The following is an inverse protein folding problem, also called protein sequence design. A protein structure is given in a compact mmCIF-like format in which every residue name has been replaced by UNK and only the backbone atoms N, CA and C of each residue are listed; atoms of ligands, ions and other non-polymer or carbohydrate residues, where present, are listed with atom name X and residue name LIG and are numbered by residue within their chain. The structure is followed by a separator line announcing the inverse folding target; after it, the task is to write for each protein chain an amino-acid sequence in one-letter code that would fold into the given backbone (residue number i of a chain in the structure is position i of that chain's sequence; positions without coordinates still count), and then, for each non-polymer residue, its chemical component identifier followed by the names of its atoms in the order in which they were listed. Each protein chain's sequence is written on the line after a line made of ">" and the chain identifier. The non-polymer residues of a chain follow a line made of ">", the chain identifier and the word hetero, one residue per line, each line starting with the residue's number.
data_IF_524198976702
#
_entry.id   IF_524198976702
#
_cell.length_a   1.000
_cell.length_b   1.000
_cell.length_c   1.000
_cell.angle_alpha   90.00
_cell.angle_beta   90.00
_cell.angle_gamma   90.00
#
_symmetry.space_group_name_H-M   'P 1'
#
loop_
_entity.id
_entity.type
_entity.pdbx_description
1 polymer ?
#
# COMPACT_ATOMS: atom_id res chain seq x y z
N UNK A 1 -16.72 20.09 37.67
CA UNK A 1 -17.73 19.90 38.43
C UNK A 1 -18.36 18.25 38.99
N UNK A 2 -18.37 17.61 40.18
CA UNK A 2 -18.85 16.66 40.35
C UNK A 2 -20.59 16.86 39.67
N UNK A 3 -21.18 16.05 39.56
CA UNK A 3 -22.87 16.21 39.46
C UNK A 3 -23.45 16.22 40.74
N UNK A 4 -23.94 17.34 41.10
CA UNK A 4 -25.04 17.54 42.11
C UNK A 4 -26.23 16.93 42.01
N UNK A 5 -26.56 15.85 40.99
CA UNK A 5 -27.86 14.96 41.06
C UNK A 5 -27.55 13.37 40.83
N UNK A 6 -26.42 13.01 41.93
CA UNK A 6 -26.17 11.66 42.53
C UNK A 6 -27.37 10.81 43.51
N UNK A 7 -28.24 11.38 43.02
CA UNK A 7 -29.42 10.59 44.22
C UNK A 7 -28.65 8.84 44.12
N UNK A 8 -28.63 8.26 45.34
CA UNK A 8 -28.17 7.22 45.42
C UNK A 8 -29.78 6.21 45.12
N UNK A 9 -29.61 5.30 44.20
CA UNK A 9 -30.26 3.95 43.79
C UNK A 9 -30.64 2.70 44.36
N UNK A 10 -31.16 2.73 45.19
CA UNK A 10 -31.23 1.41 45.81
C UNK A 10 -31.41 -0.02 45.36
N UNK A 11 -31.87 0.41 43.57
CA UNK A 11 -31.64 -0.67 42.89
C UNK A 11 -30.39 -1.01 42.74
N UNK A 12 -29.33 0.14 42.93
CA UNK A 12 -28.25 0.15 41.88
C UNK A 12 -27.09 -0.41 42.91
N UNK A 13 -26.91 -1.84 43.12
CA UNK A 13 -26.27 -2.56 44.15
C UNK A 13 -25.14 -2.89 43.27
N UNK A 14 -24.13 -3.48 44.29
CA UNK A 14 -22.59 -2.73 43.39
C UNK A 14 -22.44 -4.73 43.12
N UNK A 15 -23.50 -5.26 43.47
CA UNK A 15 -23.24 -7.01 42.76
C UNK A 15 -23.96 -7.04 41.76
N UNK A 16 -24.61 -5.48 41.14
CA UNK A 16 -25.47 -6.06 39.76
C UNK A 16 -24.25 -5.86 38.32
N UNK A 17 -24.61 -6.69 37.82
CA UNK A 17 -23.28 -6.90 36.73
C UNK A 17 -23.87 -5.83 35.60
N UNK A 18 -24.22 -4.19 35.67
CA UNK A 18 -24.77 -2.90 34.44
C UNK A 18 -23.79 -3.96 33.45
N UNK A 19 -23.17 -4.46 32.22
CA UNK A 19 -22.89 -4.66 31.34
C UNK A 19 -23.02 -6.27 31.03
N UNK A 20 -23.43 -6.96 31.66
CA UNK A 20 -24.35 -8.31 31.61
C UNK A 20 -25.20 -8.00 30.02
N UNK A 21 -24.94 -8.41 29.20
CA UNK A 21 -25.89 -8.41 27.81
C UNK A 21 -26.78 -9.84 27.98
N UNK A 22 -28.09 -9.90 27.80
CA UNK A 22 -28.79 -11.32 28.31
C UNK A 22 -29.59 -11.52 27.03
N UNK A 23 -29.47 -12.06 26.27
CA UNK A 23 -30.16 -13.15 25.34
C UNK A 23 -31.41 -12.52 25.21
N UNK A 24 -31.75 -11.95 23.96
CA UNK A 24 -33.12 -11.24 23.51
C UNK A 24 -34.26 -12.42 23.47
N UNK A 25 -35.37 -12.62 23.84
CA UNK A 25 -35.80 -14.11 23.76
C UNK A 25 -37.33 -13.05 23.15
N UNK A 26 -38.15 -14.34 22.19
CA UNK A 26 -39.50 -14.29 21.53
C UNK A 26 -40.75 -13.20 22.89
N UNK A 27 -40.40 -13.54 24.06
CA UNK A 27 -40.88 -12.99 24.86
C UNK A 27 -40.88 -11.41 25.06
N UNK A 28 -39.63 -11.14 24.97
CA UNK A 28 -39.18 -9.86 25.03
C UNK A 28 -39.56 -8.69 23.95
N UNK A 29 -40.08 -9.10 23.33
CA UNK A 29 -41.01 -8.53 21.99
C UNK A 29 -42.58 -8.08 22.61
N UNK A 30 -42.51 -6.98 23.50
CA UNK A 30 -43.36 -6.25 24.12
C UNK A 30 -44.26 -5.68 22.91
N UNK A 31 -43.28 -4.71 21.71
CA UNK A 31 -44.19 -4.31 20.50
C UNK A 31 -44.28 -5.14 19.66
N UNK A 32 -44.88 -6.39 19.24
CA UNK A 32 -45.65 -7.23 18.27
C UNK A 32 -44.82 -7.45 17.03
N UNK A 33 -45.46 -7.34 16.23
CA UNK A 33 -44.91 -7.77 14.71
C UNK A 33 -44.49 -6.83 14.17
N UNK A 34 -43.41 -6.59 13.34
CA UNK A 34 -42.88 -5.78 12.49
C UNK A 34 -43.61 -4.94 11.53
N UNK A 35 -44.08 -3.86 11.20
CA UNK A 35 -44.94 -3.59 10.14
C UNK A 35 -43.90 -3.30 8.83
N UNK A 36 -42.66 -2.87 9.17
CA UNK A 36 -42.36 -2.43 7.94
C UNK A 36 -41.23 -3.70 7.34
N UNK A 37 -40.90 -3.96 6.19
CA UNK A 37 -39.78 -4.83 6.05
C UNK A 37 -38.14 -4.63 5.62
N UNK A 38 -37.04 -5.11 6.18
CA UNK A 38 -35.97 -4.50 5.95
C UNK A 38 -35.38 -5.89 5.13
N UNK A 39 -34.33 -5.39 4.26
CA UNK A 39 -34.15 -6.62 2.98
C UNK A 39 -32.33 -6.04 2.77
N UNK A 40 -31.95 -7.07 2.81
CA UNK A 40 -30.67 -6.57 2.54
C UNK A 40 -29.95 -7.74 1.83
N UNK A 41 -29.12 -7.44 0.31
CA UNK A 41 -28.30 -7.86 -0.98
C UNK A 41 -27.30 -8.09 -0.63
N UNK A 42 -26.21 -9.27 -0.92
CA UNK A 42 -25.47 -8.82 -1.50
C UNK A 42 -24.47 -10.20 -2.72
N UNK A 43 -24.31 -9.33 -3.40
CA UNK A 43 -23.42 -10.08 -4.63
C UNK A 43 -22.47 -11.03 -4.23
N UNK A 44 -22.49 -12.56 -4.82
CA UNK A 44 -21.03 -13.96 -4.84
C UNK A 44 -20.70 -13.44 -6.14
N UNK A 45 -19.17 -14.23 -6.21
CA UNK A 45 -18.36 -14.48 -7.41
C UNK A 45 -18.90 -15.37 -7.91
N UNK A 46 -19.17 -15.86 -9.32
CA UNK A 46 -19.82 -17.31 -10.07
C UNK A 46 -19.15 -18.13 -9.09
N UNK A 47 -17.87 -18.53 -9.15
CA UNK A 47 -16.83 -19.48 -8.47
C UNK A 47 -17.85 -19.86 -7.30
N UNK A 48 -18.33 -19.27 -6.63
CA UNK A 48 -18.76 -19.22 -5.50
C UNK A 48 -20.66 -20.56 -5.22
N UNK A 49 -20.88 -20.33 -6.24
CA UNK A 49 -22.34 -21.03 -6.73
C UNK A 49 -22.70 -22.29 -5.87
N UNK A 50 -20.92 -23.22 -7.01
CA UNK A 50 -21.79 -24.82 -6.71
C UNK A 50 -21.94 -24.90 -4.65
N UNK A 51 -20.80 -24.09 -3.98
CA UNK A 51 -20.36 -24.17 -2.56
C UNK A 51 -21.49 -23.69 -1.75
N UNK A 52 -22.06 -22.40 -2.49
CA UNK A 52 -23.24 -21.47 -1.77
C UNK A 52 -24.81 -22.71 -1.79
N UNK A 53 -24.94 -23.58 -3.30
CA UNK A 53 -25.75 -24.13 -3.17
C UNK A 53 -26.20 -25.52 -2.36
N UNK A 54 -24.97 -26.00 -2.23
CA UNK A 54 -24.69 -27.07 -1.25
C UNK A 54 -25.14 -26.42 0.00
N UNK A 55 -24.22 -25.38 0.31
CA UNK A 55 -24.66 -24.90 1.89
C UNK A 55 -25.77 -24.19 2.29
N UNK A 56 -26.26 -24.21 1.57
CA UNK A 56 -27.61 -22.99 1.40
C UNK A 56 -28.25 -24.05 2.67
N UNK A 57 -29.17 -24.91 2.71
CA UNK A 57 -29.62 -25.72 3.65
C UNK A 57 -29.94 -25.24 4.82
N UNK A 58 -28.44 -25.63 5.43
CA UNK A 58 -27.67 -25.20 6.59
C UNK A 58 -27.46 -23.41 6.88
N UNK A 59 -27.91 -22.44 5.94
CA UNK A 59 -28.15 -21.16 5.98
C UNK A 59 -29.25 -21.06 6.71
N UNK A 60 -30.07 -21.15 5.68
CA UNK A 60 -31.60 -21.42 5.74
C UNK A 60 -32.50 -21.98 7.10
N UNK A 61 -32.21 -22.95 7.55
CA UNK A 61 -32.16 -23.47 9.05
C UNK A 61 -31.90 -22.68 10.07
N UNK A 62 -30.66 -22.31 9.73
CA UNK A 62 -30.01 -21.08 10.60
C UNK A 62 -30.89 -20.08 10.93
N UNK A 63 -30.81 -19.58 9.84
CA UNK A 63 -31.98 -17.99 9.75
C UNK A 63 -33.33 -18.32 10.22
N UNK A 64 -34.03 -19.61 10.20
CA UNK A 64 -35.39 -19.88 9.99
C UNK A 64 -35.56 -19.83 12.11
N UNK A 65 -34.60 -19.80 12.49
CA UNK A 65 -34.63 -20.03 13.99
C UNK A 65 -34.77 -18.35 14.18
N UNK A 66 -34.32 -17.61 13.89
CA UNK A 66 -34.48 -15.91 14.20
C UNK A 66 -35.94 -15.40 13.04
N UNK A 67 -36.12 -15.94 12.34
CA UNK A 67 -37.60 -15.81 11.77
C UNK A 67 -37.66 -14.75 10.50
N UNK A 68 -36.35 -15.18 10.00
CA UNK A 68 -35.69 -14.02 8.60
C UNK A 68 -35.52 -15.13 7.37
N UNK A 69 -36.15 -14.61 6.81
CA UNK A 69 -36.33 -14.96 5.21
C UNK A 69 -34.96 -15.24 4.55
N UNK A 70 -34.56 -16.09 3.55
CA UNK A 70 -33.45 -15.98 2.75
C UNK A 70 -33.43 -16.60 1.03
N UNK A 71 -33.19 -16.10 0.67
CA UNK A 71 -33.19 -16.64 -0.80
C UNK A 71 -31.69 -16.51 -1.54
N UNK A 72 -31.24 -17.61 -2.55
CA UNK A 72 -30.50 -17.64 -3.09
C UNK A 72 -30.87 -17.64 -4.45
N UNK A 73 -30.15 -16.33 -5.44
CA UNK A 73 -30.53 -16.41 -6.71
C UNK A 73 -28.95 -16.67 -7.42
N UNK A 74 -29.33 -17.77 -8.42
CA UNK A 74 -28.09 -18.21 -9.12
C UNK A 74 -27.80 -17.70 -10.85
N UNK A 75 -29.12 -16.79 -10.80
CA UNK A 75 -28.89 -16.18 -12.19
C UNK A 75 -28.45 -14.51 -12.27
N UNK A 76 -28.80 -14.09 -11.14
CA UNK A 76 -27.90 -12.50 -10.46
C UNK A 76 -26.95 -13.32 -9.99
N UNK A 77 -26.50 -14.27 -9.18
CA UNK A 77 -25.52 -14.13 -8.49
C UNK A 77 -25.20 -13.68 -7.09
N UNK A 78 -27.03 -13.52 -6.50
CA UNK A 78 -26.85 -12.67 -5.20
C UNK A 78 -27.76 -13.38 -4.08
N UNK A 79 -27.41 -13.02 -3.18
CA UNK A 79 -27.69 -13.68 -2.03
C UNK A 79 -29.24 -12.54 -1.15
N UNK A 80 -30.03 -12.71 -0.74
CA UNK A 80 -31.04 -11.59 -0.26
C UNK A 80 -31.18 -12.23 1.15
N UNK A 81 -31.33 -11.17 2.36
CA UNK A 81 -32.14 -11.65 3.56
C UNK A 81 -33.31 -10.74 3.76
N UNK A 82 -34.20 -11.12 4.34
CA UNK A 82 -35.47 -9.86 4.79
C UNK A 82 -36.01 -10.95 5.80
N UNK A 83 -36.70 -9.64 6.69
CA UNK A 83 -37.71 -9.84 8.06
C UNK A 83 -38.87 -10.41 7.39
N UNK A 84 -39.41 -11.06 8.26
CA UNK A 84 -40.69 -11.47 7.91
C UNK A 84 -41.60 -10.86 9.43
N UNK A 85 -43.00 -11.38 9.31
CA UNK A 85 -43.74 -11.36 10.36
C UNK A 85 -43.68 -11.79 11.83
N UNK A 86 -42.31 -13.10 11.82
CA UNK A 86 -41.67 -13.64 12.82
C UNK A 86 -40.63 -13.31 13.46
N UNK A 87 -40.20 -12.74 12.47
CA UNK A 87 -38.90 -11.85 13.24
C UNK A 87 -39.45 -11.36 14.81
N UNK A 88 -38.58 -11.30 15.78
CA UNK A 88 -39.10 -10.99 16.90
C UNK A 88 -37.77 -10.42 17.50
N UNK A 89 -36.53 -10.59 17.11
CA UNK A 89 -35.30 -9.50 17.63
C UNK A 89 -34.98 -8.47 16.32
N UNK A 90 -34.91 -7.33 16.61
CA UNK A 90 -34.98 -6.62 15.66
C UNK A 90 -33.13 -6.14 14.83
N UNK A 91 -32.08 -6.41 15.91
CA UNK A 91 -30.95 -6.56 15.62
C UNK A 91 -30.51 -7.93 14.63
N UNK A 92 -31.22 -9.08 14.63
CA UNK A 92 -30.95 -10.24 13.86
C UNK A 92 -30.67 -9.93 12.79
N UNK A 93 -31.62 -9.01 11.55
CA UNK A 93 -31.15 -8.73 10.79
C UNK A 93 -30.24 -8.74 10.35
N UNK A 94 -29.63 -7.41 10.90
CA UNK A 94 -27.61 -6.90 10.78
C UNK A 94 -26.94 -8.32 10.79
N UNK A 95 -27.07 -9.22 11.84
CA UNK A 95 -26.40 -10.28 11.97
C UNK A 95 -26.50 -11.07 10.41
N UNK A 96 -27.83 -11.50 10.07
CA UNK A 96 -28.03 -12.14 8.78
C UNK A 96 -27.69 -11.36 7.53
N UNK A 97 -27.75 -9.95 7.57
CA UNK A 97 -26.62 -9.27 6.41
C UNK A 97 -25.37 -9.37 6.46
N UNK A 98 -24.59 -9.86 7.49
CA UNK A 98 -23.39 -9.81 7.71
C UNK A 98 -22.63 -11.51 7.77
N UNK A 99 -23.48 -12.24 7.80
CA UNK A 99 -23.74 -13.80 7.63
C UNK A 99 -23.37 -13.93 6.20
N UNK A 100 -24.66 -13.02 5.56
CA UNK A 100 -24.58 -13.20 3.98
C UNK A 100 -23.04 -12.87 3.04
N UNK A 101 -22.43 -11.80 3.51
CA UNK A 101 -21.63 -10.76 3.23
C UNK A 101 -19.83 -11.81 3.85
N UNK A 102 -20.09 -12.68 4.71
CA UNK A 102 -19.05 -13.98 4.93
C UNK A 102 -19.24 -14.42 3.77
N UNK A 103 -20.14 -15.30 3.35
CA UNK A 103 -20.29 -15.99 2.42
C UNK A 103 -19.62 -16.02 0.99
N UNK A 104 -19.96 -14.64 0.74
CA UNK A 104 -19.39 -14.13 -0.30
C UNK A 104 -18.23 -13.83 -0.25
N UNK A 105 -17.19 -13.68 0.82
CA UNK A 105 -16.41 -13.71 0.71
C UNK A 105 -15.20 -14.78 0.96
N UNK A 106 -15.86 -15.99 0.77
CA UNK A 106 -15.69 -17.71 0.67
C UNK A 106 -15.10 -18.15 2.37
N UNK A 107 -15.86 -17.57 3.10
CA UNK A 107 -16.16 -18.33 4.44
C UNK A 107 -17.12 -19.28 4.41
N UNK A 108 -16.48 -20.51 5.25
CA UNK A 108 -17.48 -21.50 5.34
C UNK A 108 -18.96 -21.29 6.16
N UNK A 109 -19.67 -22.22 5.31
CA UNK A 109 -20.92 -21.81 6.17
C UNK A 109 -21.40 -22.10 7.59
N UNK A 110 -20.52 -23.43 7.99
CA UNK A 110 -20.28 -23.63 9.66
C UNK A 110 -19.52 -22.57 10.39
N UNK A 111 -18.74 -21.99 9.94
CA UNK A 111 -18.04 -20.83 10.86
C UNK A 111 -18.84 -19.57 10.39
N UNK A 112 -19.26 -19.13 9.65
CA UNK A 112 -19.73 -18.25 9.52
C UNK A 112 -21.36 -18.29 9.96
N UNK A 113 -21.82 -19.09 10.07
CA UNK A 113 -23.00 -19.32 10.89
C UNK A 113 -23.33 -18.85 12.51
N UNK A 114 -22.08 -18.73 12.97
CA UNK A 114 -21.36 -18.46 14.44
C UNK A 114 -21.43 -16.44 14.73
N UNK A 115 -21.82 -16.16 13.54
CA UNK A 115 -22.24 -14.89 13.28
C UNK A 115 -23.88 -14.11 14.39
N UNK A 116 -24.52 -15.55 14.14
CA UNK A 116 -25.77 -15.36 14.68
C UNK A 116 -25.61 -15.33 16.14
N UNK A 117 -24.85 -15.99 16.60
CA UNK A 117 -24.64 -15.75 18.48
C UNK A 117 -24.06 -14.38 18.81
N UNK A 118 -24.74 -14.30 19.84
CA UNK A 118 -24.44 -13.14 20.59
C UNK A 118 -22.70 -12.94 21.12
N UNK A 119 -22.12 -11.40 20.79
CA UNK A 119 -21.12 -11.07 21.16
C UNK A 119 -20.00 -11.84 19.85
N UNK A 120 -20.32 -12.49 19.41
CA UNK A 120 -19.61 -12.79 17.57
C UNK A 120 -19.85 -11.69 16.81
N UNK A 121 -18.94 -10.85 16.40
CA UNK A 121 -18.98 -9.95 15.78
C UNK A 121 -17.73 -10.24 13.89
N UNK A 122 -17.98 -9.64 13.15
CA UNK A 122 -17.74 -9.72 11.80
C UNK A 122 -16.56 -8.70 11.70
N UNK A 123 -15.63 -8.23 10.74
CA UNK A 123 -14.93 -7.19 9.85
C UNK A 123 -14.51 -7.93 8.67
N UNK A 124 -14.55 -7.08 7.70
CA UNK A 124 -14.06 -7.25 6.36
C UNK A 124 -13.11 -6.30 5.60
N UNK A 125 -12.05 -6.64 6.14
CA UNK A 125 -10.57 -5.82 6.19
C UNK A 125 -10.40 -5.19 4.32
N UNK A 126 -10.78 -4.31 3.86
CA UNK A 126 -9.94 -4.00 2.25
C UNK A 126 -9.11 -3.91 2.28
N UNK A 127 -7.68 -5.08 1.68
CA UNK A 127 -6.54 -4.59 1.51
C UNK A 127 -5.93 -4.06 0.28
N UNK A 128 -7.08 -3.77 -1.08
CA UNK A 128 -6.36 -3.82 -2.22
C UNK A 128 -5.82 -2.41 -2.40
N UNK A 129 -6.66 -1.46 -1.80
CA UNK A 129 -6.19 -0.41 -1.87
C UNK A 129 -4.99 0.44 -1.11
N UNK A 130 -4.31 -0.33 -0.08
CA UNK A 130 -3.28 0.12 0.50
C UNK A 130 -2.10 -0.04 -0.26
N UNK A 131 -2.04 -1.10 -1.56
CA UNK A 131 -0.88 -0.96 -2.02
C UNK A 131 -0.85 -1.20 -3.45
N UNK A 132 -0.23 0.16 -3.90
CA UNK A 132 -0.21 0.36 -5.36
C UNK A 132 0.54 -0.85 -6.46
N UNK A 133 1.45 -1.18 -6.11
CA UNK A 133 2.17 -2.10 -6.98
C UNK A 133 1.64 -3.77 -6.75
N UNK A 134 0.94 -4.66 -7.97
CA UNK A 134 0.49 -5.62 -7.88
C UNK A 134 1.16 -6.95 -7.22
N UNK A 135 2.37 -6.86 -7.70
CA UNK A 135 3.49 -7.81 -7.09
C UNK A 135 3.47 -7.32 -5.08
N UNK A 136 3.89 -6.27 -4.69
CA UNK A 136 4.21 -5.75 -3.52
C UNK A 136 2.64 -6.18 -2.52
N UNK A 137 1.90 -6.05 -3.39
CA UNK A 137 0.37 -6.57 -2.92
C UNK A 137 0.55 -7.94 -2.21
N UNK A 138 0.39 -8.93 -3.75
CA UNK A 138 0.95 -10.44 -3.18
C UNK A 138 2.05 -10.54 -2.19
N UNK A 139 2.98 -10.37 -2.52
CA UNK A 139 3.99 -10.46 -1.03
C UNK A 139 3.94 -9.95 0.17
N UNK A 140 2.99 -9.39 0.36
CA UNK A 140 2.85 -8.63 1.43
C UNK A 140 0.99 -9.21 1.72
N UNK A 141 0.14 -9.45 1.20
CA UNK A 141 -0.67 -10.34 1.66
C UNK A 141 -0.41 -11.69 1.87
N UNK A 142 0.61 -12.38 1.30
CA UNK A 142 1.22 -13.79 1.51
C UNK A 142 1.95 -13.50 3.16
N UNK A 143 2.61 -12.54 3.38
CA UNK A 143 3.19 -12.21 4.74
C UNK A 143 1.91 -12.19 5.42
N UNK A 144 1.20 -11.99 5.80
CA UNK A 144 0.16 -12.29 6.50
C UNK A 144 -0.44 -13.70 7.12
N UNK A 145 -0.31 -14.66 6.05
CA UNK A 145 -0.35 -15.87 5.92
C UNK A 145 1.11 -16.65 6.50
N UNK A 146 1.73 -16.01 6.40
CA UNK A 146 3.14 -16.71 6.66
C UNK A 146 3.33 -18.06 5.75
N UNK A 147 4.52 -18.84 6.26
CA UNK A 147 4.83 -19.89 5.59
C UNK A 147 3.75 -20.93 6.28
N UNK A 148 3.09 -21.96 5.21
CA UNK A 148 2.56 -23.38 5.92
C UNK A 148 1.34 -22.32 6.53
N UNK A 149 0.83 -21.45 6.34
CA UNK A 149 -0.17 -20.60 7.10
C UNK A 149 0.22 -20.26 8.85
N UNK A 150 1.70 -20.45 9.37
CA UNK A 150 1.75 -20.67 10.95
C UNK A 150 1.58 -19.58 11.39
N UNK A 151 1.75 -17.89 10.59
CA UNK A 151 1.61 -16.61 11.00
C UNK A 151 -0.27 -15.99 11.09
N UNK A 152 -0.69 -16.90 10.04
CA UNK A 152 -2.30 -16.69 10.14
C UNK A 152 -2.63 -17.43 11.66
N UNK A 153 -2.14 -18.64 11.52
CA UNK A 153 -3.32 -19.54 12.77
C UNK A 153 -2.40 -18.76 14.47
N UNK A 154 -1.24 -17.97 14.63
CA UNK A 154 -0.93 -17.54 15.79
C UNK A 154 -1.65 -16.50 15.74
N UNK A 155 -2.24 -15.45 14.62
CA UNK A 155 -2.85 -14.36 15.27
C UNK A 155 -4.45 -14.95 15.18
N UNK A 156 -5.09 -16.10 14.85
CA UNK A 156 -5.97 -17.05 15.00
C UNK A 156 -5.73 -16.93 16.77
N UNK A 157 -5.18 -17.86 17.19
CA UNK A 157 -4.97 -18.32 18.59
C UNK A 157 -5.05 -17.08 19.62
N UNK A 158 -4.06 -15.75 19.14
CA UNK A 158 -3.69 -14.82 20.25
C UNK A 158 -4.78 -13.94 20.43
N UNK A 159 -5.84 -13.77 19.23
CA UNK A 159 -6.88 -12.76 19.31
C UNK A 159 -7.98 -13.59 19.50
N UNK A 160 -8.43 -14.74 19.48
CA UNK A 160 -9.45 -15.55 19.72
C UNK A 160 -10.44 -15.74 18.34
N UNK A 161 -9.75 -14.86 17.30
CA UNK A 161 -10.79 -14.61 15.68
C UNK A 161 -10.52 -15.75 14.85
N UNK A 162 -11.55 -15.85 14.20
CA UNK A 162 -10.98 -16.82 12.38
C UNK A 162 -10.53 -15.73 11.39
N UNK A 163 -9.52 -16.23 10.68
CA UNK A 163 -9.56 -15.30 9.67
C UNK A 163 -9.35 -16.12 8.50
N UNK A 164 -9.71 -15.13 7.39
CA UNK A 164 -9.39 -15.65 6.26
C UNK A 164 -9.16 -14.54 5.59
N UNK A 165 -8.06 -14.77 4.72
CA UNK A 165 -7.28 -14.15 4.13
C UNK A 165 -7.96 -14.67 2.34
N UNK A 166 -8.79 -13.52 1.76
CA UNK A 166 -9.59 -14.17 0.40
C UNK A 166 -9.19 -12.91 -1.06
N UNK A 167 -8.12 -13.42 -1.82
CA UNK A 167 -8.56 -12.33 -2.90
C UNK A 167 -7.66 -10.73 -2.36
N UNK A 168 -8.77 -9.87 -2.41
CA UNK A 168 -8.43 -7.92 -1.95
C UNK A 168 -8.93 -8.23 -0.64
N UNK A 169 -9.56 -8.92 0.21
CA UNK A 169 -10.21 -8.63 1.33
C UNK A 169 -9.50 -9.59 2.44
N UNK A 170 -9.07 -9.50 3.88
CA UNK A 170 -9.08 -10.15 5.08
C UNK A 170 -10.60 -9.65 5.57
N UNK A 171 -11.06 -11.39 6.01
CA UNK A 171 -12.20 -11.49 6.46
C UNK A 171 -11.61 -12.09 8.39
N UNK A 172 -12.15 -11.17 9.00
CA UNK A 172 -12.01 -11.81 10.51
C UNK A 172 -13.49 -11.84 11.08
N UNK A 173 -13.91 -13.18 12.01
CA UNK A 173 -14.79 -13.51 13.09
C UNK A 173 -14.39 -13.51 14.36
N UNK A 174 -14.77 -12.96 15.04
CA UNK A 174 -14.78 -13.09 16.77
C UNK A 174 -15.20 -11.74 17.62
N UNK A 175 -14.65 -11.29 18.76
CA UNK A 175 -14.74 -10.45 19.91
C UNK A 175 -14.44 -9.19 18.74
N UNK A 176 -15.01 -8.10 19.86
CA UNK A 176 -14.65 -6.80 19.35
C UNK A 176 -13.33 -6.37 19.59
N UNK A 177 -12.35 -6.47 21.10
CA UNK A 177 -10.94 -6.67 21.18
C UNK A 177 -10.35 -7.56 20.26
N UNK A 178 -10.25 -8.13 19.95
CA UNK A 178 -9.72 -9.36 18.67
C UNK A 178 -9.72 -8.65 17.27
N UNK A 179 -11.02 -7.82 16.82
CA UNK A 179 -11.08 -7.54 15.73
C UNK A 179 -10.18 -6.42 15.55
N UNK A 180 -10.49 -5.39 16.69
CA UNK A 180 -9.94 -4.19 16.59
C UNK A 180 -8.13 -4.46 16.86
N UNK A 181 -8.04 -5.41 17.28
CA UNK A 181 -5.87 -5.73 17.04
C UNK A 181 -5.70 -6.10 15.83
N UNK A 182 -7.08 -7.28 15.37
CA UNK A 182 -6.69 -7.38 13.91
C UNK A 182 -6.76 -6.85 12.88
N UNK A 183 -7.80 -5.92 12.59
CA UNK A 183 -7.57 -4.48 11.54
C UNK A 183 -5.94 -3.60 11.64
N UNK A 184 -6.01 -3.31 12.97
CA UNK A 184 -4.52 -2.63 13.07
C UNK A 184 -3.09 -3.12 12.33
N UNK A 185 -3.63 -4.70 12.71
CA UNK A 185 -2.31 -5.64 12.18
C UNK A 185 -2.71 -5.75 10.43
N UNK A 186 -3.27 -5.88 10.36
CA UNK A 186 -3.60 -6.17 8.53
C UNK A 186 -3.50 -4.74 7.90
N UNK A 187 -3.23 -3.59 8.56
CA UNK A 187 -3.34 -2.64 7.70
C UNK A 187 -1.53 -2.34 8.49
N UNK A 188 -1.36 -2.38 9.32
CA UNK A 188 0.49 -2.37 9.56
C UNK A 188 0.97 -3.31 8.69
N UNK A 189 0.91 -4.18 8.41
CA UNK A 189 1.47 -5.45 7.60
C UNK A 189 1.03 -4.62 5.60
N UNK A 190 0.09 -4.05 5.99
CA UNK A 190 -0.01 -3.54 4.17
C UNK A 190 0.85 -2.18 4.41
N UNK A 191 1.13 -2.00 5.25
CA UNK A 191 1.92 -0.53 5.26
C UNK A 191 3.42 -1.06 5.61
N UNK A 192 3.70 -1.91 5.45
CA UNK A 192 5.34 -2.56 5.42
C UNK A 192 5.97 -2.94 6.63
N UNK A 193 5.10 -3.22 8.17
CA UNK A 193 5.10 -3.48 9.56
C UNK A 193 5.46 -5.51 8.78
N UNK A 194 6.08 -6.14 9.67
CA UNK A 194 5.88 -7.35 9.28
C UNK A 194 5.21 -8.08 10.42
N UNK A 195 4.03 -8.64 10.52
CA UNK A 195 3.07 -8.76 11.25
C UNK A 195 3.76 -10.09 12.56
N UNK A 196 4.93 -10.82 12.15
CA UNK A 196 5.74 -11.12 13.36
C UNK A 196 5.88 -10.18 14.65
N UNK A 197 6.12 -8.62 14.27
CA UNK A 197 6.54 -7.29 15.32
C UNK A 197 4.98 -7.75 16.56
N UNK A 198 3.64 -7.42 15.84
CA UNK A 198 2.52 -7.77 16.59
C UNK A 198 2.44 -8.71 16.66
N UNK A 199 2.33 -10.17 16.76
CA UNK A 199 2.79 -11.09 17.01
C UNK A 199 3.52 -11.43 18.19
N UNK A 200 4.60 -10.93 18.25
CA UNK A 200 5.56 -10.96 20.00
C UNK A 200 4.62 -9.73 20.88
N UNK A 201 4.11 -8.60 20.54
CA UNK A 201 3.61 -7.48 20.86
C UNK A 201 2.57 -8.12 22.04
N UNK A 202 1.48 -9.08 21.09
CA UNK A 202 0.30 -9.24 21.49
C UNK A 202 0.78 -10.30 22.35
N UNK A 203 1.78 -11.31 22.31
CA UNK A 203 2.63 -12.46 23.20
C UNK A 203 2.59 -11.86 24.56
N UNK A 204 3.41 -10.65 24.50
CA UNK A 204 3.93 -9.74 25.92
C UNK A 204 2.41 -9.29 26.57
N UNK A 205 1.74 -8.71 25.53
CA UNK A 205 0.39 -8.36 26.50
C UNK A 205 -0.37 -9.19 26.81
N UNK A 206 -0.60 -10.52 26.33
CA UNK A 206 -0.96 -11.43 26.79
C UNK A 206 -0.32 -12.25 28.45
N UNK A 207 1.01 -12.49 28.22
CA UNK A 207 1.36 -12.71 29.66
C UNK A 207 1.85 -11.42 30.59
N UNK A 208 1.44 -10.28 30.06
CA UNK A 208 1.31 -9.44 31.07
C UNK A 208 -0.15 -8.90 31.57
N UNK A 209 -1.39 -9.30 30.96
CA UNK A 209 -2.48 -9.23 31.36
C UNK A 209 -3.21 -9.77 32.59
N UNK A 210 -2.36 -11.53 32.81
CA UNK A 210 -2.02 -12.34 33.79
C UNK A 210 -2.08 -11.89 35.13
N UNK A 211 -1.04 -10.54 34.85
CA UNK A 211 -0.39 -9.96 36.45
C UNK A 211 -1.39 -9.04 36.87
N UNK A 212 -2.09 -9.26 37.58
CA UNK A 212 -3.23 -8.15 38.69
C UNK A 212 -2.46 -6.86 38.77
N UNK A 213 -1.40 -6.67 39.44
CA UNK A 213 -0.58 -5.91 39.65
C UNK A 213 -0.64 -4.81 38.68
N UNK A 214 -0.31 -4.93 37.05
CA UNK A 214 0.30 -4.25 36.21
C UNK A 214 -0.76 -3.78 35.73
N UNK A 215 -2.30 -3.97 36.01
CA UNK A 215 -3.58 -3.81 35.40
C UNK A 215 -3.75 -2.10 34.62
N UNK A 216 -3.37 -1.70 36.01
CA UNK A 216 -3.83 -0.05 35.45
C UNK A 216 -2.81 0.36 35.23
N UNK A 217 -1.33 0.17 35.14
CA UNK A 217 -0.26 0.80 34.95
C UNK A 217 0.34 0.81 33.45
N UNK A 218 0.68 1.88 32.66
CA UNK A 218 1.39 1.63 30.86
C UNK A 218 1.90 0.48 30.73
N UNK A 219 1.85 -0.43 29.92
CA UNK A 219 2.73 -1.14 29.45
C UNK A 219 3.57 -0.79 28.60
N UNK A 220 3.97 0.11 27.78
CA UNK A 220 4.71 0.53 27.00
C UNK A 220 6.29 0.30 26.94
N UNK A 221 6.44 0.41 28.30
CA UNK A 221 7.76 0.16 28.65
C UNK A 221 8.17 -1.48 28.30
N UNK A 222 7.46 -2.03 28.38
CA UNK A 222 7.64 -3.46 28.21
C UNK A 222 7.69 -3.77 26.73
N UNK A 223 6.59 -2.87 25.98
CA UNK A 223 6.66 -3.35 24.26
C UNK A 223 7.31 -3.18 23.76
N UNK A 224 8.27 -4.04 22.99
CA UNK A 224 9.39 -3.97 21.88
C UNK A 224 8.86 -2.88 21.00
N UNK A 225 9.80 -1.70 20.96
CA UNK A 225 9.96 -0.48 19.93
C UNK A 225 10.52 -1.17 18.85
N UNK A 226 9.80 -1.86 18.12
CA UNK A 226 10.47 -1.79 16.52
C UNK A 226 10.27 -0.15 15.57
N UNK A 227 11.44 0.49 16.27
CA UNK A 227 11.80 2.05 15.06
C UNK A 227 12.50 1.80 13.89
N UNK A 228 11.19 2.22 13.03
CA UNK A 228 11.97 2.12 11.40
C UNK A 228 13.42 2.60 11.86
N UNK A 229 14.80 1.91 11.67
CA UNK A 229 15.95 2.28 11.21
C UNK A 229 16.27 3.22 9.88
N UNK A 230 15.44 3.99 9.75
CA UNK A 230 15.57 4.71 8.43
C UNK A 230 17.22 5.66 9.06
N UNK A 231 18.18 5.64 8.55
CA UNK A 231 19.26 6.62 8.69
C UNK A 231 18.92 7.81 8.11
N UNK A 232 18.63 8.63 8.99
CA UNK A 232 17.69 10.09 8.37
C UNK A 232 18.23 10.95 7.62
N UNK A 233 19.76 10.65 7.64
CA UNK A 233 20.55 11.10 6.57
C UNK A 233 21.04 10.69 5.51
N UNK A 234 20.73 10.53 4.29
CA UNK A 234 21.30 10.19 2.78
C UNK A 234 22.37 10.99 3.20
N UNK A 235 23.60 11.26 3.34
CA UNK A 235 24.68 11.86 2.97
C UNK A 235 24.31 11.98 1.72
N UNK A 236 24.65 13.64 1.16
CA UNK A 236 24.08 14.45 -0.21
C UNK A 236 25.35 13.59 -1.04
N UNK A 237 24.98 12.71 -2.31
CA UNK A 237 25.71 12.76 -3.10
C UNK A 237 26.74 13.55 -3.69
N UNK A 238 28.27 13.52 -3.51
CA UNK A 238 28.61 14.50 -4.31
C UNK A 238 28.57 15.38 -5.49
N UNK A 239 28.05 14.25 -6.13
CA UNK A 239 27.22 14.93 -7.57
C UNK A 239 25.66 14.86 -7.41
N UNK A 240 24.88 16.16 -7.27
CA UNK A 240 23.79 16.23 -6.99
C UNK A 240 22.91 16.52 -8.69
N UNK A 241 22.79 16.04 -9.18
CA UNK A 241 21.99 16.09 -10.66
C UNK A 241 20.71 17.56 -10.17
N UNK A 242 20.98 18.86 -11.16
CA UNK A 242 19.93 19.61 -10.77
C UNK A 242 19.06 18.99 -11.62
N UNK A 243 17.72 18.70 -11.05
CA UNK A 243 16.77 18.33 -11.74
C UNK A 243 15.97 19.38 -12.60
N UNK A 244 16.50 20.46 -12.56
CA UNK A 244 16.17 21.81 -13.12
C UNK A 244 17.00 21.63 -14.56
N UNK A 245 17.70 21.33 -14.78
CA UNK A 245 18.11 21.13 -16.36
C UNK A 245 17.93 20.13 -17.04
N UNK A 246 16.83 18.99 -16.92
CA UNK A 246 16.02 18.04 -17.15
C UNK A 246 14.67 18.43 -16.83
N UNK A 247 14.07 19.50 -18.01
CA UNK A 247 12.84 20.28 -18.66
C UNK A 247 12.50 18.81 -19.26
N UNK A 248 10.79 18.04 -19.08
CA UNK A 248 10.28 17.91 -19.39
C UNK A 248 9.96 18.40 -21.27
N UNK A 249 10.50 17.65 -22.15
CA UNK A 249 9.89 17.94 -23.23
C UNK A 249 8.80 16.58 -24.33
N UNK A 250 8.10 16.92 -24.65
CA UNK A 250 6.92 16.12 -25.30
C UNK A 250 6.92 15.55 -26.15
N UNK A 251 8.35 16.52 -27.14
CA UNK A 251 9.09 16.15 -28.41
C UNK A 251 10.11 15.41 -28.02
N UNK A 252 10.73 13.89 -28.42
CA UNK A 252 11.89 13.32 -28.35
C UNK A 252 13.08 14.16 -29.47
N UNK A 253 14.37 14.20 -28.82
CA UNK A 253 15.36 14.59 -29.75
C UNK A 253 15.45 13.90 -30.97
N UNK A 254 16.01 14.14 -31.48
CA UNK A 254 16.42 14.12 -33.15
C UNK A 254 17.18 12.73 -33.11
N UNK A 255 17.09 11.57 -33.51
CA UNK A 255 18.28 10.28 -33.19
C UNK A 255 19.01 10.76 -33.94
N UNK A 256 20.48 10.14 -33.59
CA UNK A 256 21.66 10.42 -34.30
C UNK A 256 21.64 9.76 -35.29
N UNK A 257 21.86 10.53 -36.87
CA UNK A 257 22.05 10.09 -37.95
C UNK A 257 22.74 9.19 -38.25
N UNK A 258 22.97 8.13 -39.34
CA UNK A 258 23.88 7.09 -39.46
C UNK A 258 24.74 7.43 -39.96
N UNK A 259 26.22 6.72 -40.50
CA UNK A 259 27.09 6.96 -40.73
C UNK A 259 26.42 7.17 -42.47
N UNK A 260 26.05 6.25 -42.87
CA UNK A 260 24.74 6.31 -44.32
C UNK A 260 24.56 7.67 -44.67
N UNK A 261 23.26 7.82 -43.91
CA UNK A 261 23.04 9.29 -43.36
C UNK A 261 23.88 10.79 -43.89
N UNK A 262 24.97 10.72 -42.49
CA UNK A 262 25.68 11.92 -42.60
C UNK A 262 26.58 11.39 -44.18
N UNK A 263 26.98 10.28 -45.11
CA UNK A 263 27.35 10.73 -46.13
C UNK A 263 26.67 11.45 -46.78
N UNK A 264 25.44 10.87 -47.09
CA UNK A 264 24.67 11.41 -47.87
C UNK A 264 24.15 13.03 -47.83
N UNK A 265 23.61 13.54 -46.31
CA UNK A 265 24.28 14.76 -46.09
C UNK A 265 25.51 15.67 -46.64
N UNK A 266 26.78 14.81 -46.85
CA UNK A 266 27.68 15.37 -47.17
C UNK A 266 28.02 15.68 -48.78
N UNK A 267 27.15 14.83 -48.82
CA UNK A 267 27.27 14.51 -50.67
C UNK A 267 28.42 13.97 -51.15
N UNK A 268 29.31 12.90 -50.04
CA UNK A 268 30.49 11.96 -49.54
C UNK A 268 30.13 10.88 -50.28
N UNK A 269 28.63 10.19 -50.20
CA UNK A 269 27.68 9.13 -50.45
C UNK A 269 27.83 8.96 -51.79
N UNK A 270 27.71 9.75 -52.82
CA UNK A 270 27.46 10.00 -54.48
C UNK A 270 28.94 9.89 -54.71
N UNK A 271 29.92 10.63 -54.32
CA UNK A 271 31.53 10.49 -54.71
C UNK A 271 32.00 9.22 -54.80
N UNK A 272 32.28 8.79 -56.31
CA UNK A 272 32.95 7.56 -56.55
C UNK A 272 34.60 7.49 -56.02
N UNK A 273 34.97 6.39 -55.40
CA UNK A 273 36.54 6.74 -55.21
C UNK A 273 37.34 7.48 -55.60
N UNK A 274 37.30 7.62 -56.73
CA UNK A 274 38.54 8.32 -57.87
C UNK A 274 38.08 9.98 -57.31
N UNK A 275 37.28 9.99 -57.70
CA UNK A 275 36.99 12.09 -56.86
C UNK A 275 36.98 12.48 -55.37
N UNK A 276 36.88 11.24 -54.46
CA UNK A 276 37.33 11.60 -53.58
C UNK A 276 38.68 11.71 -53.22
N UNK A 277 39.39 10.46 -53.90
CA UNK A 277 41.18 10.91 -53.81
C UNK A 277 41.73 12.24 -54.69
N UNK A 278 40.68 12.51 -55.70
CA UNK A 278 41.30 13.86 -55.97
C UNK A 278 41.16 14.93 -55.37
N UNK A 279 40.04 15.29 -54.50
CA UNK A 279 39.12 16.00 -53.50
C UNK A 279 40.47 16.00 -52.22
N UNK A 280 40.64 15.11 -51.79
CA UNK A 280 41.84 14.78 -50.81
C UNK A 280 43.03 15.12 -51.54
N UNK A 281 43.83 14.83 -52.60
CA UNK A 281 44.98 15.56 -53.01
C UNK A 281 44.96 16.88 -53.47
N UNK A 282 44.09 17.43 -53.59
CA UNK A 282 43.96 19.41 -54.05
C UNK A 282 43.48 19.66 -52.56
N UNK A 283 43.06 19.15 -51.29
CA UNK A 283 43.30 19.80 -50.12
C UNK A 283 44.03 19.78 -49.38
N UNK A 284 45.66 18.54 -49.73
CA UNK A 284 46.67 18.07 -49.67
C UNK A 284 47.31 19.84 -50.45
N UNK A 285 47.35 19.90 -51.68
CA UNK A 285 48.32 20.74 -52.42
C UNK A 285 47.77 22.25 -51.63
N UNK A 286 46.57 22.46 -51.33
CA UNK A 286 46.44 23.61 -50.99
C UNK A 286 46.74 24.38 -49.35
N UNK A 287 46.72 22.80 -48.70
CA UNK A 287 47.34 22.90 -47.09
C UNK A 287 48.57 23.23 -46.99
N UNK A 288 49.80 23.01 -48.60
CA UNK A 288 50.68 22.71 -48.23
C UNK A 288 51.35 24.55 -49.14
N UNK A 289 50.42 24.75 -49.84
CA UNK A 289 50.36 26.19 -50.40
C UNK A 289 50.16 26.76 -48.99
N UNK A 290 49.45 26.85 -48.80
CA UNK A 290 48.76 28.02 -47.19
C UNK A 290 50.33 27.77 -46.31
N UNK A 291 50.95 26.81 -46.13
CA UNK A 291 52.21 26.72 -45.17
C UNK A 291 53.20 26.97 -45.85
N UNK A 292 53.84 26.62 -46.73
CA UNK A 292 54.64 27.44 -47.53
C UNK A 292 54.62 28.85 -47.30
N UNK A 293 53.53 30.02 -47.48
CA UNK A 293 53.14 31.13 -47.53
C UNK A 293 52.94 31.58 -46.33
N UNK A 294 52.56 30.75 -45.12
CA UNK A 294 53.00 31.06 -43.35
C UNK A 294 54.62 30.91 -43.02
N UNK A 295 55.41 29.89 -43.76
CA UNK A 295 56.80 29.99 -43.46
C UNK A 295 57.41 30.78 -44.30
N UNK A 296 56.74 31.56 -45.14
CA UNK A 296 57.31 32.89 -46.23
C UNK A 296 56.76 33.92 -45.47
N UNK A 297 56.09 34.11 -44.51
CA UNK A 297 55.46 35.32 -43.77
C UNK A 297 56.76 35.16 -42.38
N UNK A 298 56.42 34.06 -41.44
CA UNK A 298 57.55 33.66 -40.50
C UNK A 298 58.85 34.18 -40.69
N UNK A 299 59.66 34.04 -42.09
CA UNK A 299 60.82 34.34 -42.37
C UNK A 299 60.96 35.62 -42.71
N UNK A 300 60.00 36.06 -43.35
CA UNK A 300 60.25 37.61 -43.36
C UNK A 300 60.05 38.32 -42.36
N UNK A 301 59.28 37.90 -41.35
CA UNK A 301 58.97 38.85 -40.07
C UNK A 301 60.90 38.84 -39.15
N UNK A 302 61.08 37.30 -39.21
CA UNK A 302 62.80 37.36 -38.71
C UNK A 302 63.55 37.89 -39.37
N UNK A 303 63.95 38.63 -41.03
CA UNK A 303 64.48 39.63 -41.64
C UNK A 303 64.32 40.95 -41.24
N UNK A 304 63.27 41.32 -40.83
CA UNK A 304 63.26 42.56 -40.11
C UNK A 304 63.33 42.81 -38.96
N UNK A 305 64.68 43.85 -38.31
CA UNK A 305 65.30 43.93 -37.08
C UNK A 305 64.02 43.90 -36.38
N UNK A 306 64.18 43.38 -35.16
CA UNK A 306 63.69 43.94 -34.09
C UNK A 306 63.59 45.23 -33.68
N UNK A 307 62.43 46.34 -33.56
CA UNK A 307 62.79 47.61 -33.25
C UNK A 307 62.95 47.89 -31.90
N UNK A 308 64.67 48.29 -32.20
CA UNK A 308 64.84 48.59 -30.29
C UNK A 308 64.96 50.42 -29.91
N UNK A 309 64.00 50.21 -28.87
CA UNK A 309 63.81 51.38 -27.90
C UNK A 309 64.96 52.10 -27.57
N UNK A 310 66.09 52.29 -27.47
CA UNK A 310 67.07 52.80 -26.63
C UNK A 310 66.86 54.00 -26.03
N UNK A 311 66.67 54.17 -24.77
CA UNK A 311 66.65 55.64 -24.21
C UNK A 311 68.02 55.93 -23.99
N UNK A 312 68.26 57.29 -25.02
CA UNK A 312 69.41 58.30 -24.32
C UNK A 312 69.89 57.91 -22.82
N UNK A 313 70.98 58.14 -22.63
CA UNK A 313 71.37 58.53 -21.59
C UNK A 313 72.36 59.93 -21.59
N UNK A 314 72.32 60.59 -21.18
CA UNK A 314 73.07 62.15 -20.95
C UNK A 314 74.18 61.77 -20.29
N UNK A 315 75.30 62.38 -20.73
CA UNK A 315 76.55 62.28 -20.45
C UNK A 315 76.43 63.34 -18.85
N UNK A 316 77.21 63.06 -18.08
CA UNK A 316 77.41 63.85 -16.51
C UNK A 316 79.15 64.31 -17.36
N UNK A 317 79.40 65.84 -17.12
CA UNK A 317 80.60 66.56 -17.07
C UNK A 317 80.96 66.53 -16.12
N UNK A 318 82.10 66.07 -15.58
CA UNK A 318 83.02 66.59 -14.27
C UNK A 318 83.60 68.08 -14.69
N UNK A 319 83.73 68.75 -13.03
CA UNK A 319 84.16 69.74 -12.85
C UNK A 319 85.22 69.66 -12.13
N UNK A 320 86.01 69.73 -12.78
CA UNK A 320 87.82 70.33 -11.98
C UNK A 320 88.63 70.75 -13.18
#
# INVERSE_FOLDING_TARGET
>A
MPSTHKKEKPWDTDDIDKWKVDTFTPKDNAGGTFTEESSFVTLFPKYREVYLKEAWPLVTKSLEKYGIACTLDLVEGSMTVKTTRKTYDPAAILNARDLIKLLARSVPAPQAVKILEDGVACDVIKIRNLVGSKERFVKRRQRILGPNGSTLKALELLTETYILVHGNTVCAMGGYKGLKEMRRIVEDCMNNVHPIYHIKELMIKKELAKDPDLANESWDRFLPNFKRKTLSSRRVPHKVTDKAKKVYTPFPPAPEKSKVDKQIETGEYFLGKQAKERAVKEERKEKQQLRKVEKAKEREAEFVPPEEDRPKKKRKKSSE
#
